data_IF_426228794527
#
_entry.id   IF_426228794527
#
_cell.length_a   1.000
_cell.length_b   1.000
_cell.length_c   1.000
_cell.angle_alpha   90.00
_cell.angle_beta   90.00
_cell.angle_gamma   90.00
#
_symmetry.space_group_name_H-M   'P 1'
#
loop_
_entity.id
_entity.type
_entity.pdbx_description
1 polymer ?
#
# COMPACT_ATOMS: atom_id res chain seq x y z
N UNK A 1 2.39 -23.35 -3.25
CA UNK A 1 2.86 -22.29 -4.24
C UNK A 1 1.80 -21.28 -3.83
N UNK A 2 2.00 -20.01 -3.54
CA UNK A 2 1.11 -19.27 -3.11
C UNK A 2 0.81 -18.62 -4.51
N UNK A 3 -0.50 -18.43 -5.06
CA UNK A 3 -0.72 -17.52 -6.12
C UNK A 3 -0.71 -15.93 -6.05
N UNK A 4 0.07 -15.49 -7.27
CA UNK A 4 -0.08 -14.26 -7.67
C UNK A 4 -1.51 -13.28 -6.76
N UNK A 5 -2.60 -14.03 -6.95
CA UNK A 5 -3.96 -12.98 -7.25
C UNK A 5 -3.78 -13.05 -5.44
N UNK A 6 -3.50 -14.21 -4.74
CA UNK A 6 -3.58 -13.85 -3.14
C UNK A 6 -2.36 -13.91 -2.30
N UNK A 7 -1.12 -13.01 -3.22
CA UNK A 7 -0.47 -12.46 -2.62
C UNK A 7 -0.81 -11.08 -2.94
N UNK A 8 -1.81 -10.29 -3.91
CA UNK A 8 -3.01 -9.01 -3.97
C UNK A 8 -3.42 -9.14 -2.76
N UNK A 9 -4.22 -9.79 -2.86
CA UNK A 9 -5.40 -9.97 -1.54
C UNK A 9 -4.96 -9.52 -0.36
N UNK A 10 -4.03 -10.03 0.20
CA UNK A 10 -3.25 -10.18 1.36
C UNK A 10 -2.70 -8.83 1.96
N UNK A 11 -1.79 -8.38 0.39
CA UNK A 11 -1.30 -6.58 0.50
C UNK A 11 -2.31 -5.69 0.58
N UNK A 12 -3.78 -5.95 -0.15
CA UNK A 12 -5.13 -5.22 -0.11
C UNK A 12 -5.54 -4.63 1.34
N UNK A 13 -5.49 -6.67 1.71
CA UNK A 13 -6.52 -6.14 3.28
C UNK A 13 -5.62 -5.41 4.34
N UNK A 14 -4.17 -6.29 3.72
CA UNK A 14 -3.58 -5.40 4.89
C UNK A 14 -2.78 -3.97 5.05
N UNK A 15 -3.06 -3.38 3.70
CA UNK A 15 -2.99 -1.76 3.54
C UNK A 15 -4.26 -0.97 4.42
N UNK A 16 -5.41 -1.50 3.39
CA UNK A 16 -6.86 -1.39 4.14
C UNK A 16 -6.58 -0.96 5.47
N UNK A 17 -6.58 -1.91 6.23
CA UNK A 17 -6.56 -2.05 7.81
C UNK A 17 -5.75 -1.50 8.83
N UNK A 18 -4.83 -1.38 8.16
CA UNK A 18 -3.41 -0.62 9.06
C UNK A 18 -3.52 0.79 8.21
N UNK A 19 -3.77 1.60 7.20
CA UNK A 19 -3.83 3.13 6.84
C UNK A 19 -5.56 3.07 6.97
N UNK A 20 -7.00 2.73 7.27
CA UNK A 20 -7.72 3.24 7.59
C UNK A 20 -8.21 3.39 6.21
N UNK A 21 -8.03 2.67 4.85
CA UNK A 21 -8.51 3.51 3.53
C UNK A 21 -9.20 2.35 3.18
N UNK A 22 -9.70 3.13 1.83
CA UNK A 22 -10.46 2.28 1.46
C UNK A 22 -10.85 2.50 0.12
N UNK A 23 -9.64 2.69 -0.51
CA UNK A 23 -8.72 2.33 -2.08
C UNK A 23 -7.21 1.96 -2.00
N UNK A 24 -7.60 0.72 -2.36
CA UNK A 24 -6.10 0.20 -2.24
C UNK A 24 -6.05 -0.71 -3.61
N UNK A 25 -5.34 -0.39 -4.45
CA UNK A 25 -4.94 -1.02 -5.85
C UNK A 25 -3.05 -1.62 -5.62
N UNK A 26 -3.34 -2.65 -5.96
CA UNK A 26 -1.80 -3.54 -6.45
C UNK A 26 -1.78 -2.77 -8.28
N UNK A 27 -0.39 -2.13 -8.12
CA UNK A 27 -0.05 -2.03 -9.71
C UNK A 27 1.27 -2.86 -10.22
N UNK A 28 1.88 -3.66 -9.46
CA UNK A 28 3.12 -4.73 -9.39
C UNK A 28 2.83 -5.38 -8.24
N UNK A 29 3.30 -6.79 -8.73
CA UNK A 29 3.57 -7.72 -7.87
C UNK A 29 4.76 -8.62 -8.36
N UNK A 30 5.76 -8.96 -7.88
CA UNK A 30 7.03 -9.17 -8.52
C UNK A 30 7.19 -11.06 -7.42
N UNK A 31 7.24 -11.70 -7.86
CA UNK A 31 8.14 -12.97 -6.98
C UNK A 31 9.82 -12.82 -6.93
N UNK A 32 10.33 -12.15 -5.25
CA UNK A 32 11.69 -11.89 -5.55
C UNK A 32 12.54 -13.57 -4.70
N UNK A 33 13.67 -13.50 -4.34
CA UNK A 33 14.42 -14.71 -3.99
C UNK A 33 13.75 -15.09 -2.66
N UNK A 34 13.19 -14.55 -1.95
CA UNK A 34 12.72 -14.61 -0.61
C UNK A 34 11.25 -14.72 -0.09
N UNK A 35 10.44 -14.37 -1.07
CA UNK A 35 9.00 -14.23 -1.34
C UNK A 35 8.29 -13.43 -2.32
N UNK A 36 7.36 -12.08 -2.03
CA UNK A 36 7.10 -11.48 -2.46
C UNK A 36 7.63 -9.70 -2.39
N UNK A 37 7.77 -9.21 -3.49
CA UNK A 37 7.69 -7.91 -3.64
C UNK A 37 6.64 -7.24 -4.26
N UNK A 38 5.23 -6.26 -3.26
CA UNK A 38 4.17 -5.52 -4.04
C UNK A 38 4.26 -4.32 -3.75
N UNK A 39 3.76 -4.05 -5.13
CA UNK A 39 3.75 -2.39 -5.00
C UNK A 39 2.12 -2.00 -5.26
N UNK A 40 1.62 -1.03 -4.05
CA UNK A 40 -0.14 -0.96 -4.40
C UNK A 40 0.01 0.84 -4.35
N UNK A 41 -1.05 1.06 -5.13
CA UNK A 41 -1.62 2.56 -5.19
C UNK A 41 -2.49 3.04 -3.44
N UNK A 42 -2.27 3.99 -3.08
CA UNK A 42 -3.14 3.62 -1.81
C UNK A 42 -3.28 4.87 -1.84
N UNK A 43 -5.12 5.44 -1.66
CA UNK A 43 -5.92 6.48 -1.84
C UNK A 43 -6.29 7.00 -0.40
N UNK A 44 -5.53 8.00 0.09
CA UNK A 44 -5.41 8.38 1.48
C UNK A 44 -6.55 9.55 1.46
N UNK A 45 -7.18 9.84 2.46
CA UNK A 45 -7.92 11.17 2.80
C UNK A 45 -6.79 12.22 2.68
N UNK A 46 -7.13 13.22 2.73
CA UNK A 46 -6.15 14.31 2.22
C UNK A 46 -6.27 15.45 3.85
N UNK A 47 -5.62 14.49 4.55
CA UNK A 47 -5.46 15.74 6.33
C UNK A 47 -5.39 17.01 6.52
N UNK A 48 -4.78 17.30 5.04
CA UNK A 48 -4.76 18.95 5.17
C UNK A 48 -5.81 19.55 4.76
N UNK A 49 -6.66 18.88 3.33
CA UNK A 49 -7.97 19.62 2.80
C UNK A 49 -8.86 19.12 4.05
N UNK A 50 -9.36 18.18 4.91
CA UNK A 50 -10.21 18.54 6.16
C UNK A 50 -9.44 19.25 7.23
N UNK A 51 -8.53 19.38 7.68
CA UNK A 51 -8.10 20.66 8.23
C UNK A 51 -7.92 22.27 8.13
N UNK A 52 -8.77 22.42 6.97
CA UNK A 52 -9.01 23.50 5.48
C UNK A 52 -10.65 23.59 6.48
N UNK A 53 -11.12 22.58 6.28
CA UNK A 53 -12.89 22.71 6.25
C UNK A 53 -13.17 22.64 5.12
N UNK A 54 -12.83 22.44 4.13
CA UNK A 54 -13.12 22.78 2.50
C UNK A 54 -14.02 21.27 2.40
N UNK A 55 -14.97 21.15 1.45
CA UNK A 55 -16.12 20.03 1.61
C UNK A 55 -15.64 19.42 0.01
N UNK A 56 -14.28 18.70 0.25
CA UNK A 56 -13.66 18.87 -1.34
C UNK A 56 -12.88 16.96 -0.84
N UNK A 57 -13.41 16.44 -1.73
CA UNK A 57 -13.33 14.70 -2.10
C UNK A 57 -11.71 14.13 -2.46
N UNK A 58 -10.90 15.82 -2.35
CA UNK A 58 -9.23 15.23 -2.09
C UNK A 58 -8.43 13.85 -1.93
N UNK A 59 -8.20 12.86 -2.75
CA UNK A 59 -7.43 11.82 -1.96
C UNK A 59 -6.13 12.37 -2.56
N UNK A 60 -5.11 11.65 -1.71
CA UNK A 60 -3.83 11.75 -1.81
C UNK A 60 -3.51 10.36 -2.30
N UNK A 61 -2.79 10.29 -3.84
CA UNK A 61 -2.14 8.65 -4.62
C UNK A 61 -0.54 8.81 -3.83
N UNK A 62 -1.10 7.93 -2.79
CA UNK A 62 0.72 7.07 -2.38
C UNK A 62 0.57 5.94 -2.75
N UNK A 63 1.90 5.71 -2.93
CA UNK A 63 2.61 4.38 -3.47
C UNK A 63 3.32 3.64 -2.38
N UNK A 64 3.01 2.61 -1.82
CA UNK A 64 3.95 1.23 -1.00
C UNK A 64 4.08 0.22 -1.61
N UNK A 65 5.40 -0.12 -1.05
CA UNK A 65 6.33 -1.19 -1.38
C UNK A 65 6.10 -2.16 0.05
N UNK A 66 5.33 -3.07 -0.35
CA UNK A 66 5.17 -4.44 0.55
C UNK A 66 5.92 -5.37 -0.04
N UNK A 67 6.58 -5.53 1.18
CA UNK A 67 8.10 -7.34 1.36
C UNK A 67 6.95 -8.40 2.00
N UNK A 68 6.42 -9.20 1.25
CA UNK A 68 6.01 -10.48 2.14
C UNK A 68 6.95 -11.95 1.55
N UNK A 69 6.82 -12.30 2.92
CA UNK A 69 7.37 -13.88 2.85
C UNK A 69 7.03 -14.78 2.38
N UNK A 70 7.16 -16.16 2.25
CA UNK A 70 6.92 -17.35 1.39
C UNK A 70 5.52 -17.70 2.05
N UNK A 71 5.29 -17.16 3.07
CA UNK A 71 3.93 -17.54 3.82
C UNK A 71 2.64 -16.77 3.64
N UNK A 72 3.35 -15.27 2.79
CA UNK A 72 2.14 -14.07 2.80
C UNK A 72 2.00 -13.48 4.32
N UNK A 73 3.06 -13.39 5.06
CA UNK A 73 3.54 -12.37 5.91
C UNK A 73 3.65 -11.33 5.47
N UNK A 74 3.28 -10.09 6.16
CA UNK A 74 4.41 -8.65 6.12
C UNK A 74 5.82 -8.60 6.69
N UNK A 75 6.66 -8.84 5.97
CA UNK A 75 8.12 -8.60 6.13
C UNK A 75 8.14 -6.73 7.17
N UNK A 76 7.86 -6.18 5.68
CA UNK A 76 8.06 -5.15 5.82
C UNK A 76 7.22 -3.37 4.74
N UNK A 77 6.71 -2.82 4.99
CA UNK A 77 5.97 -1.81 4.09
C UNK A 77 6.57 -0.34 4.66
N UNK A 78 6.37 0.69 3.16
CA UNK A 78 6.57 1.70 3.06
C UNK A 78 6.76 2.40 1.94
N UNK A 79 6.26 4.14 1.95
CA UNK A 79 5.69 4.68 1.40
C UNK A 79 6.94 4.79 0.37
N UNK A 80 6.76 4.37 -1.22
CA UNK A 80 7.98 5.34 -1.78
C UNK A 80 7.53 6.67 -2.22
N UNK A 81 8.53 7.41 -2.30
CA UNK A 81 9.02 8.83 -2.78
C UNK A 81 8.66 9.76 -1.54
N UNK A 82 9.37 9.07 0.10
CA UNK A 82 9.07 10.01 1.34
C UNK A 82 11.15 9.83 1.77
N UNK A 83 11.55 8.92 0.78
CA UNK A 83 13.10 8.70 0.94
C UNK A 83 13.97 9.60 0.51
N UNK A 84 13.38 11.52 0.43
CA UNK A 84 14.52 12.12 0.38
C UNK A 84 13.79 13.68 0.64
N UNK A 85 13.85 13.78 2.59
CA UNK A 85 13.71 14.75 2.95
C UNK A 85 14.47 14.64 4.51
N UNK A 86 15.70 14.28 4.33
CA UNK A 86 16.88 14.75 5.31
C UNK A 86 18.38 15.06 5.13
#
# INVERSE_FOLDING_TARGET
MADIKEVGKAVVEFLTETLNVKGVRVIKAEKVSDGFQVEAEVYEESSFIKSLGLPTRVQDRNIYAVKLNRELEVESYGQKGREQAE
#
